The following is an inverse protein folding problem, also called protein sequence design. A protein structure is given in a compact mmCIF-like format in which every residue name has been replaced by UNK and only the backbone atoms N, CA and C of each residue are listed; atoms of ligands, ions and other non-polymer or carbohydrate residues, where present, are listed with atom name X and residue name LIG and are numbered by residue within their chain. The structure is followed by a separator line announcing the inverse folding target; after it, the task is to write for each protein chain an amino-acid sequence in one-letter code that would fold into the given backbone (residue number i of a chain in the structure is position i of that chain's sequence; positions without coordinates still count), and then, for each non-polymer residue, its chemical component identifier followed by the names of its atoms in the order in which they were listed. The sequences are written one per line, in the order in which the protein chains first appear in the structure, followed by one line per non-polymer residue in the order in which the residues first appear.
data_IF_374428058165
#
_entry.id   IF_374428058165
#
_cell.length_a   1.000
_cell.length_b   1.000
_cell.length_c   1.000
_cell.angle_alpha   90.00
_cell.angle_beta   90.00
_cell.angle_gamma   90.00
#
_symmetry.space_group_name_H-M   'P 1'
#
loop_
_entity.id
_entity.type
_entity.pdbx_description
1 polymer ?
#
# COMPACT_ATOMS: atom_id res chain seq x y z
N UNK A 1 -37.48 -5.67 13.84
CA UNK A 1 -36.85 -4.43 13.45
C UNK A 1 -35.54 -3.65 13.64
N UNK A 2 -35.79 -3.74 15.08
CA UNK A 2 -34.29 -3.18 15.77
C UNK A 2 -32.69 -4.22 15.49
N UNK A 3 -33.36 -5.28 15.62
CA UNK A 3 -32.16 -6.86 15.10
C UNK A 3 -31.45 -6.76 13.69
N UNK A 4 -32.38 -6.35 12.80
CA UNK A 4 -32.19 -6.00 11.30
C UNK A 4 -31.30 -4.72 10.82
N UNK A 5 -31.26 -3.84 11.93
CA UNK A 5 -30.66 -2.55 11.70
C UNK A 5 -29.07 -2.79 12.45
N UNK A 6 -29.19 -4.05 13.90
CA UNK A 6 -28.30 -4.35 13.90
C UNK A 6 -27.09 -4.89 13.17
N UNK A 7 -27.59 -5.72 12.51
CA UNK A 7 -27.11 -7.08 11.83
C UNK A 7 -26.65 -6.19 10.56
N UNK A 8 -27.36 -5.88 9.67
CA UNK A 8 -26.95 -4.42 9.01
C UNK A 8 -25.88 -3.61 8.91
N UNK A 9 -25.75 -2.90 9.81
CA UNK A 9 -24.37 -1.99 10.53
C UNK A 9 -23.42 -3.32 10.79
N UNK A 10 -23.46 -4.59 11.39
CA UNK A 10 -22.36 -5.43 11.26
C UNK A 10 -21.67 -6.04 10.17
N UNK A 11 -22.47 -6.04 9.34
CA UNK A 11 -21.90 -6.67 7.74
C UNK A 11 -21.46 -4.97 7.00
N UNK A 12 -21.59 -3.79 7.14
CA UNK A 12 -21.15 -2.68 6.66
C UNK A 12 -19.70 -2.58 7.62
N UNK A 13 -19.52 -2.60 8.85
CA UNK A 13 -18.44 -2.62 9.08
C UNK A 13 -17.48 -3.39 8.80
N UNK A 14 -17.89 -4.79 8.93
CA UNK A 14 -16.84 -6.13 8.14
C UNK A 14 -16.45 -5.94 7.08
N UNK A 15 -17.30 -4.86 5.82
CA UNK A 15 -17.10 -4.80 4.60
C UNK A 15 -15.98 -3.84 4.70
N UNK A 16 -16.14 -2.79 5.29
CA UNK A 16 -14.92 -1.70 5.35
C UNK A 16 -13.84 -2.16 6.12
N UNK A 17 -13.50 -2.46 7.05
CA UNK A 17 -12.50 -3.33 7.44
C UNK A 17 -12.05 -3.99 6.59
N UNK A 18 -12.66 -4.80 6.06
CA UNK A 18 -12.04 -6.00 5.12
C UNK A 18 -10.84 -4.75 3.67
N UNK A 19 -12.17 -4.12 3.21
CA UNK A 19 -11.53 -2.81 2.69
C UNK A 19 -10.45 -2.08 3.05
N UNK A 20 -10.29 -1.39 4.14
CA UNK A 20 -9.62 -0.82 4.83
C UNK A 20 -8.18 -1.82 4.53
N UNK A 21 -7.74 -2.79 4.91
CA UNK A 21 -6.86 -3.42 5.06
C UNK A 21 -6.59 -3.75 3.46
N UNK A 22 -7.46 -3.49 2.13
CA UNK A 22 -7.14 -4.00 0.90
C UNK A 22 -6.85 -2.53 0.61
N UNK A 23 -6.88 -1.30 1.09
CA UNK A 23 -5.97 -0.18 0.80
C UNK A 23 -4.73 0.08 1.36
N UNK A 24 -3.99 -0.79 1.69
CA UNK A 24 -3.35 -1.44 1.00
C UNK A 24 -2.47 -2.03 -0.02
N UNK A 25 -3.21 -1.04 -1.57
CA UNK A 25 -3.21 -0.89 -2.42
C UNK A 25 -1.51 -0.53 -2.58
N UNK A 26 -0.50 -1.31 -2.48
CA UNK A 26 1.10 -1.25 -3.36
C UNK A 26 0.15 -0.97 -4.77
N UNK A 27 0.27 0.56 -5.03
CA UNK A 27 -0.11 1.08 -5.75
C UNK A 27 1.19 0.82 -6.92
N UNK A 28 0.79 -0.24 -7.83
CA UNK A 28 1.69 -0.64 -8.63
C UNK A 28 2.56 0.51 -9.23
N UNK A 29 1.54 1.79 -9.11
CA UNK A 29 2.67 3.23 -9.79
C UNK A 29 3.87 3.14 -8.48
N UNK A 30 5.05 2.12 -8.96
CA UNK A 30 6.52 2.82 -8.37
C UNK A 30 6.86 3.79 -9.02
N UNK A 31 6.65 5.55 -8.14
CA UNK A 31 6.73 6.44 -8.60
C UNK A 31 8.47 6.61 -8.88
N UNK A 32 9.33 6.92 -9.94
CA UNK A 32 10.44 6.58 -10.05
C UNK A 32 11.77 7.87 -8.75
N UNK A 33 10.86 8.80 -8.78
CA UNK A 33 11.72 9.77 -7.87
C UNK A 33 11.21 9.77 -6.31
N UNK A 34 9.89 8.71 -6.54
CA UNK A 34 10.09 8.71 -4.53
C UNK A 34 11.02 7.52 -4.62
N UNK A 35 11.28 6.43 -5.69
CA UNK A 35 11.96 5.10 -5.44
C UNK A 35 13.20 5.17 -5.16
N UNK A 36 13.72 6.15 -6.38
CA UNK A 36 14.69 6.68 -6.18
C UNK A 36 15.66 7.52 -4.87
N UNK A 37 14.98 8.30 -3.96
CA UNK A 37 14.50 8.86 -3.11
C UNK A 37 15.10 8.18 -1.66
N UNK A 38 13.91 7.63 -1.82
CA UNK A 38 13.73 6.21 -0.44
C UNK A 38 14.97 5.13 -0.99
N UNK A 39 15.41 4.67 -1.88
CA UNK A 39 16.77 4.14 -1.89
C UNK A 39 18.19 5.05 -1.41
N UNK A 40 18.29 6.07 -1.80
CA UNK A 40 19.36 6.89 -1.54
C UNK A 40 18.94 7.01 0.39
N UNK A 41 18.11 7.67 0.58
CA UNK A 41 17.66 7.57 1.95
C UNK A 41 18.44 6.30 2.90
N UNK A 42 17.94 4.84 2.52
CA UNK A 42 18.51 3.71 2.96
C UNK A 42 19.65 3.60 2.26
N UNK A 43 21.01 4.15 2.21
CA UNK A 43 22.06 4.17 2.00
C UNK A 43 22.25 3.05 0.89
N UNK A 44 21.53 3.56 -0.60
CA UNK A 44 21.94 2.87 -1.74
C UNK A 44 22.40 4.17 -2.81
N UNK A 45 23.34 3.79 -3.81
CA UNK A 45 23.54 4.57 -4.16
C UNK A 45 22.17 4.76 -5.07
N UNK A 46 21.18 3.87 -6.09
CA UNK A 46 20.23 4.63 -6.90
C UNK A 46 19.09 3.40 -6.73
N UNK A 47 17.55 3.68 -6.76
CA UNK A 47 16.00 2.81 -6.93
C UNK A 47 15.83 3.49 -8.39
N UNK A 48 15.10 2.22 -8.74
CA UNK A 48 14.55 2.51 -10.00
C UNK A 48 12.98 1.42 -9.83
N UNK A 49 11.75 1.65 -10.90
CA UNK A 49 10.63 1.11 -10.58
C UNK A 49 11.17 -0.09 -12.06
N UNK A 50 11.13 -1.05 -11.16
CA UNK A 50 10.54 -2.31 -12.63
C UNK A 50 9.39 -4.04 -12.02
N UNK A 51 8.89 -3.53 -12.96
CA UNK A 51 7.69 -4.19 -12.80
C UNK A 51 6.63 -3.80 -11.81
N UNK A 52 6.51 -2.35 -11.80
CA UNK A 52 5.74 -1.86 -10.79
C UNK A 52 6.44 -1.90 -9.32
N UNK A 53 7.64 -2.58 -8.84
CA UNK A 53 8.25 -2.76 -7.96
C UNK A 53 9.34 -1.46 -7.55
N UNK A 54 9.62 -1.18 -6.35
CA UNK A 54 10.80 -0.11 -6.26
C UNK A 54 11.83 -1.24 -6.53
N UNK A 55 13.55 -1.57 -7.13
CA UNK A 55 14.46 -2.04 -6.69
C UNK A 55 15.69 -1.11 -6.44
N UNK A 56 15.94 -1.27 -5.30
CA UNK A 56 17.22 -0.05 -4.71
C UNK A 56 19.24 -1.06 -5.37
N UNK A 57 19.45 -0.48 -5.77
CA UNK A 57 21.21 -1.04 -6.35
C UNK A 57 21.60 -0.14 -5.21
N UNK A 58 23.39 -1.03 -5.64
CA UNK A 58 24.46 -0.40 -4.65
C UNK A 58 24.47 -0.08 -3.08
N UNK A 59 23.83 -0.94 -2.22
CA UNK A 59 23.55 -0.61 -0.96
C UNK A 59 24.31 -1.06 -0.22
N UNK A 60 24.75 0.00 0.92
CA UNK A 60 26.13 -0.70 1.81
C UNK A 60 25.57 -0.97 3.20
#
# INVERSE_FOLDING_TARGET
MKTAFILTILLITVFTTIHADTVTERSSDCDPVTCFDGCVADNCDSGSCVNGECQCRGCH
#
